data_IF_703051981750
#
_entry.id   IF_703051981750
#
_cell.length_a   1.000
_cell.length_b   1.000
_cell.length_c   1.000
_cell.angle_alpha   90.00
_cell.angle_beta   90.00
_cell.angle_gamma   90.00
#
_symmetry.space_group_name_H-M   'P 1'
#
loop_
_entity.id
_entity.type
_entity.pdbx_description
1 polymer ?
#
# COMPACT_ATOMS: atom_id res chain seq x y z
N UNK A 1 -31.75 -60.09 -65.02
CA UNK A 1 -31.96 -61.09 -64.08
C UNK A 1 -31.30 -60.09 -62.33
N UNK A 2 -31.87 -59.36 -61.82
CA UNK A 2 -31.81 -58.25 -60.53
C UNK A 2 -32.00 -59.49 -59.28
N UNK A 3 -31.35 -60.09 -58.74
CA UNK A 3 -31.65 -60.62 -57.39
C UNK A 3 -31.37 -59.29 -56.28
N UNK A 4 -32.17 -59.33 -55.52
CA UNK A 4 -32.30 -58.25 -53.90
C UNK A 4 -32.00 -58.91 -52.85
N UNK A 5 -31.13 -58.69 -52.50
CA UNK A 5 -31.14 -59.26 -50.72
C UNK A 5 -31.46 -58.42 -50.07
N UNK A 6 -32.09 -58.98 -48.70
CA UNK A 6 -32.49 -58.05 -48.01
C UNK A 6 -31.83 -59.23 -46.29
N UNK A 7 -30.35 -58.13 -46.12
CA UNK A 7 -29.94 -58.57 -45.07
C UNK A 7 -30.62 -58.04 -43.57
N UNK A 8 -31.15 -58.98 -42.66
CA UNK A 8 -30.70 -58.32 -41.41
C UNK A 8 -29.42 -58.34 -40.24
N UNK A 9 -29.34 -57.48 -39.69
CA UNK A 9 -27.84 -57.66 -38.88
C UNK A 9 -28.27 -58.59 -37.82
N UNK A 10 -27.72 -59.64 -37.51
CA UNK A 10 -27.97 -60.17 -35.62
C UNK A 10 -27.35 -59.09 -34.73
N UNK A 11 -27.94 -59.35 -33.81
CA UNK A 11 -28.06 -58.74 -32.50
C UNK A 11 -26.16 -58.75 -31.86
N UNK A 12 -25.60 -59.84 -31.95
CA UNK A 12 -24.12 -60.32 -31.40
C UNK A 12 -23.43 -58.98 -32.79
N UNK A 13 -23.93 -58.78 -33.64
CA UNK A 13 -23.21 -58.28 -34.85
C UNK A 13 -23.33 -56.31 -34.02
N UNK A 14 -24.79 -56.16 -33.83
CA UNK A 14 -25.11 -55.04 -33.34
C UNK A 14 -24.30 -54.45 -31.72
N UNK A 15 -24.21 -55.58 -31.06
CA UNK A 15 -23.48 -55.39 -29.64
C UNK A 15 -21.75 -54.85 -30.09
N UNK A 16 -21.19 -55.75 -30.65
CA UNK A 16 -19.65 -55.99 -31.56
C UNK A 16 -19.27 -54.29 -32.26
N UNK A 17 -20.65 -54.25 -33.07
CA UNK A 17 -20.66 -52.44 -33.44
C UNK A 17 -20.46 -51.38 -32.00
N UNK A 18 -21.56 -51.62 -31.29
CA UNK A 18 -21.29 -50.72 -30.35
C UNK A 18 -20.49 -51.12 -29.34
N UNK A 19 -19.62 -51.96 -29.25
CA UNK A 19 -18.53 -52.06 -28.33
C UNK A 19 -17.47 -51.13 -28.80
N UNK A 20 -17.54 -51.33 -30.26
CA UNK A 20 -16.18 -51.30 -30.96
C UNK A 20 -16.38 -49.29 -30.75
N UNK A 21 -17.51 -49.14 -30.98
CA UNK A 21 -18.10 -47.59 -31.18
C UNK A 21 -17.50 -46.67 -29.94
N UNK A 22 -17.61 -47.26 -28.99
CA UNK A 22 -17.52 -47.04 -27.68
C UNK A 22 -16.10 -46.68 -27.14
N UNK A 23 -15.53 -47.75 -27.24
CA UNK A 23 -14.48 -47.58 -27.29
C UNK A 23 -13.69 -46.62 -28.25
N UNK A 24 -14.11 -46.43 -29.49
CA UNK A 24 -13.20 -45.34 -30.15
C UNK A 24 -13.35 -43.81 -29.69
N UNK A 25 -14.86 -44.15 -29.26
CA UNK A 25 -15.09 -42.28 -28.46
C UNK A 25 -14.33 -42.33 -27.46
N UNK A 26 -14.47 -43.42 -26.60
CA UNK A 26 -13.70 -42.88 -25.25
C UNK A 26 -12.37 -42.25 -25.27
N UNK A 27 -11.81 -43.30 -26.11
CA UNK A 27 -10.35 -43.09 -26.99
C UNK A 27 -9.86 -42.26 -27.13
N UNK A 28 -10.60 -41.75 -28.13
CA UNK A 28 -10.56 -40.19 -28.36
C UNK A 28 -10.60 -38.92 -27.66
N UNK A 29 -12.08 -39.46 -27.13
CA UNK A 29 -11.82 -38.47 -25.31
C UNK A 29 -10.49 -38.49 -24.49
N UNK A 30 -9.91 -39.87 -23.92
CA UNK A 30 -8.80 -39.70 -23.11
C UNK A 30 -7.48 -39.23 -24.10
N UNK A 31 -7.72 -39.26 -25.18
CA UNK A 31 -6.20 -38.38 -25.87
C UNK A 31 -6.51 -37.19 -26.10
N UNK A 32 -7.74 -36.43 -26.29
CA UNK A 32 -7.84 -35.23 -26.31
C UNK A 32 -8.00 -34.49 -24.85
N UNK A 33 -8.12 -35.11 -23.65
CA UNK A 33 -8.44 -34.77 -22.23
C UNK A 33 -7.02 -34.96 -21.85
N UNK A 34 -6.09 -35.93 -22.62
CA UNK A 34 -4.14 -36.06 -22.18
C UNK A 34 -3.38 -34.73 -22.76
N UNK A 35 -3.92 -34.70 -23.96
CA UNK A 35 -3.10 -33.54 -25.06
C UNK A 35 -3.87 -32.25 -24.32
N UNK A 36 -4.97 -31.85 -23.77
CA UNK A 36 -5.54 -30.62 -23.28
C UNK A 36 -4.93 -31.06 -21.59
N UNK A 37 -4.43 -31.48 -21.10
CA UNK A 37 -3.60 -31.43 -19.60
C UNK A 37 -2.03 -31.28 -19.93
N UNK A 38 -1.51 -31.84 -21.25
CA UNK A 38 -0.29 -31.63 -21.17
C UNK A 38 -0.13 -30.13 -22.16
N UNK A 39 -0.83 -29.41 -22.97
CA UNK A 39 -0.98 -28.38 -23.13
C UNK A 39 -0.72 -27.37 -21.69
N UNK A 40 -1.43 -27.74 -20.88
CA UNK A 40 -2.05 -26.72 -19.62
C UNK A 40 -0.51 -26.85 -18.51
N UNK A 41 -0.05 -28.01 -18.61
CA UNK A 41 1.68 -28.43 -18.04
C UNK A 41 2.50 -27.62 -18.91
N UNK A 42 2.46 -27.88 -19.87
CA UNK A 42 3.61 -26.94 -20.93
C UNK A 42 3.18 -25.42 -20.56
N UNK A 43 2.12 -24.89 -20.85
CA UNK A 43 1.94 -23.29 -20.95
C UNK A 43 2.26 -22.90 -19.50
N UNK A 44 2.18 -23.39 -18.41
CA UNK A 44 2.17 -23.04 -17.12
C UNK A 44 3.43 -23.69 -16.48
N UNK A 45 4.62 -24.71 -17.34
CA UNK A 45 6.14 -24.70 -17.74
C UNK A 45 6.85 -23.63 -18.90
N UNK A 46 6.16 -22.72 -19.44
CA UNK A 46 6.86 -22.00 -20.35
C UNK A 46 6.74 -20.95 -19.81
N UNK A 47 5.34 -20.57 -18.95
CA UNK A 47 5.73 -19.49 -17.92
C UNK A 47 6.62 -19.63 -16.73
N UNK A 48 8.09 -19.80 -17.57
CA UNK A 48 8.88 -19.55 -16.56
C UNK A 48 9.23 -18.57 -15.66
N UNK A 49 8.97 -18.85 -14.43
CA UNK A 49 9.26 -18.25 -13.20
C UNK A 49 8.96 -16.82 -13.25
N UNK A 50 7.84 -16.11 -13.60
CA UNK A 50 7.31 -15.22 -14.07
C UNK A 50 7.33 -14.31 -12.73
N UNK A 51 8.22 -13.56 -12.96
CA UNK A 51 8.14 -12.19 -11.49
C UNK A 51 7.02 -11.90 -11.46
N UNK A 52 6.16 -12.44 -10.95
CA UNK A 52 4.03 -11.89 -11.44
C UNK A 52 4.54 -11.34 -10.00
N UNK A 53 3.78 -10.49 -9.99
CA UNK A 53 2.99 -9.31 -8.97
C UNK A 53 4.21 -8.54 -8.57
N UNK A 54 3.49 -7.00 -8.25
CA UNK A 54 4.48 -5.80 -7.39
C UNK A 54 5.40 -5.95 -6.66
N UNK A 55 6.22 -4.94 -6.73
CA UNK A 55 7.28 -5.46 -5.61
C UNK A 55 6.59 -5.20 -4.46
N UNK A 56 6.91 -5.30 -3.28
CA UNK A 56 6.58 -6.11 -2.07
C UNK A 56 6.73 -4.27 -1.51
N UNK A 57 7.76 -3.69 -1.67
CA UNK A 57 8.24 -2.33 -1.21
C UNK A 57 7.24 -1.04 -1.54
N UNK A 58 6.87 -1.22 -3.16
CA UNK A 58 5.88 -0.30 -3.88
C UNK A 58 4.41 -0.70 -3.30
N UNK A 59 4.20 -2.20 -2.76
CA UNK A 59 2.77 -1.98 -2.40
C UNK A 59 2.37 -1.61 -0.68
N UNK A 60 4.08 -1.65 -0.30
CA UNK A 60 4.18 -0.91 1.42
C UNK A 60 3.64 0.95 1.10
N UNK A 61 4.38 1.35 -0.21
CA UNK A 61 3.81 2.69 0.01
C UNK A 61 2.69 2.93 -0.09
N UNK A 62 2.11 1.86 -1.13
CA UNK A 62 0.80 2.12 -1.49
C UNK A 62 -0.33 2.10 -0.09
N UNK A 63 -0.10 1.02 0.74
CA UNK A 63 -1.12 0.88 2.08
C UNK A 63 -0.73 2.01 2.50
N UNK A 64 0.26 2.35 3.06
CA UNK A 64 1.08 3.66 4.05
C UNK A 64 0.34 5.03 3.02
N UNK A 65 0.26 5.53 2.19
CA UNK A 65 -0.75 6.42 1.49
C UNK A 65 -1.95 6.46 1.23
N UNK A 66 -2.82 5.14 1.51
CA UNK A 66 -3.95 5.20 1.39
C UNK A 66 -4.53 5.06 2.75
N UNK A 67 -4.17 4.58 3.82
CA UNK A 67 -4.02 4.69 5.47
C UNK A 67 -3.86 5.92 5.83
N UNK A 68 -2.66 6.74 5.34
CA UNK A 68 -2.88 8.29 5.55
C UNK A 68 -3.69 9.11 5.18
N UNK A 69 -4.31 8.86 3.86
CA UNK A 69 -4.76 9.44 2.79
C UNK A 69 -6.63 9.66 3.99
N UNK A 70 -6.61 8.56 4.18
CA UNK A 70 -8.14 7.62 4.99
C UNK A 70 -8.12 8.57 6.49
N UNK A 71 -6.95 8.43 7.56
CA UNK A 71 -6.74 9.15 8.71
C UNK A 71 -7.05 10.19 8.05
N UNK A 72 -6.57 10.98 7.49
CA UNK A 72 -6.71 12.87 7.48
C UNK A 72 -8.28 12.97 7.00
N UNK A 73 -8.52 12.16 5.91
CA UNK A 73 -9.84 12.54 5.92
C UNK A 73 -11.09 12.24 6.93
N UNK A 74 -10.75 11.22 7.69
CA UNK A 74 -11.28 11.09 9.06
C UNK A 74 -11.35 12.51 9.69
N UNK A 75 -10.75 13.10 10.09
CA UNK A 75 -9.54 13.91 10.85
C UNK A 75 -10.47 15.59 10.04
N UNK A 76 -10.87 15.66 8.90
CA UNK A 76 -10.68 16.77 8.56
C UNK A 76 -12.06 16.86 7.77
N UNK A 77 -12.25 15.47 7.46
CA UNK A 77 -14.44 15.47 7.10
C UNK A 77 -14.20 15.70 5.41
N UNK A 78 -12.58 15.88 4.98
CA UNK A 78 -12.14 16.16 3.51
C UNK A 78 -12.46 14.44 2.62
N UNK A 79 -12.86 14.41 1.25
CA UNK A 79 -12.05 13.85 -0.03
C UNK A 79 -11.01 14.31 -0.69
N UNK A 80 -10.24 15.27 -0.51
CA UNK A 80 -9.19 15.92 -1.27
C UNK A 80 -9.48 16.07 -2.45
N UNK A 81 -11.03 16.54 -2.96
CA UNK A 81 -11.35 16.86 -4.31
C UNK A 81 -11.39 18.32 -4.82
N UNK A 82 -10.64 19.06 -3.95
CA UNK A 82 -10.47 20.17 -4.16
C UNK A 82 -9.54 21.09 -4.13
N UNK A 83 -8.23 20.25 -4.21
CA UNK A 83 -6.92 20.13 -4.38
C UNK A 83 -6.53 20.77 -5.65
N UNK A 84 -6.45 21.55 -6.35
CA UNK A 84 -6.53 22.24 -8.28
C UNK A 84 -4.88 22.99 -8.47
N UNK A 85 -4.18 23.44 -7.04
CA UNK A 85 -2.73 24.00 -7.69
C UNK A 85 -2.12 24.21 -9.05
N UNK A 86 -2.71 22.83 -9.50
CA UNK A 86 -1.69 22.47 -10.80
C UNK A 86 -3.30 22.97 -11.76
N UNK A 87 -3.10 23.77 -12.61
CA UNK A 87 -4.16 24.17 -13.83
C UNK A 87 -3.12 24.32 -15.19
N UNK A 88 -4.29 24.17 -16.19
CA UNK A 88 -4.08 23.97 -17.43
C UNK A 88 -3.89 25.40 -17.99
N UNK A 89 -2.73 26.25 -18.55
CA UNK A 89 -3.01 27.73 -19.14
C UNK A 89 -3.94 27.83 -20.56
N UNK A 90 -4.00 28.63 -21.02
CA UNK A 90 -4.59 28.99 -22.14
C UNK A 90 -4.50 28.13 -23.55
N UNK A 91 -3.15 27.75 -23.37
CA UNK A 91 -2.23 26.79 -24.30
C UNK A 91 -2.23 25.35 -24.05
N UNK A 92 -2.43 24.77 -23.21
CA UNK A 92 -2.60 23.56 -22.82
C UNK A 92 -1.43 23.28 -21.97
N UNK A 93 -0.35 24.29 -21.04
CA UNK A 93 0.86 23.66 -20.78
C UNK A 93 0.19 23.54 -19.39
N UNK A 94 0.82 22.78 -18.41
CA UNK A 94 0.54 22.56 -16.70
C UNK A 94 1.56 23.72 -16.69
N UNK A 95 0.74 24.81 -15.40
CA UNK A 95 1.15 25.73 -14.84
C UNK A 95 0.86 25.25 -13.55
N UNK A 96 1.51 26.34 -12.26
CA UNK A 96 1.06 26.20 -11.52
C UNK A 96 0.38 27.99 -11.04
N UNK A 97 -0.93 27.22 -10.19
CA UNK A 97 -1.94 29.01 -9.55
C UNK A 97 -0.98 28.39 -8.43
N UNK A 98 0.11 29.98 -8.18
CA UNK A 98 0.79 30.08 -7.25
C UNK A 98 0.02 30.93 -5.50
N UNK A 99 -1.61 31.45 -6.11
CA UNK A 99 -2.09 31.73 -4.50
C UNK A 99 -2.75 30.52 -3.93
N UNK A 100 -3.69 29.31 -4.84
CA UNK A 100 -4.14 28.52 -4.45
C UNK A 100 -2.62 27.58 -3.97
N UNK A 101 -1.93 27.07 -4.73
CA UNK A 101 -0.16 26.76 -4.42
C UNK A 101 0.11 26.39 -2.65
N UNK A 102 -0.12 28.01 -2.45
CA UNK A 102 0.36 28.91 -1.32
C UNK A 102 -0.33 28.56 -0.10
N UNK A 103 -2.12 28.22 -0.19
CA UNK A 103 -3.08 28.26 0.79
C UNK A 103 -2.87 26.76 0.76
N UNK A 104 -2.99 26.12 -0.03
CA UNK A 104 -2.88 24.62 -0.32
C UNK A 104 -2.01 24.37 0.36
N UNK A 105 -0.86 24.32 0.50
CA UNK A 105 0.79 24.31 0.69
C UNK A 105 1.20 24.56 2.51
N UNK A 106 0.26 25.53 2.79
CA UNK A 106 -0.08 25.66 4.54
C UNK A 106 -0.69 24.57 5.07
N UNK A 107 -1.73 24.35 4.14
CA UNK A 107 -2.74 23.30 5.15
C UNK A 107 -2.23 21.89 4.85
N UNK A 108 -1.32 21.39 4.08
CA UNK A 108 -0.47 20.09 3.45
C UNK A 108 0.60 19.99 4.69
N UNK A 109 0.97 21.17 4.97
CA UNK A 109 2.51 21.15 5.38
C UNK A 109 1.85 21.30 6.80
N UNK A 110 0.91 22.12 7.22
CA UNK A 110 0.24 21.26 9.05
C UNK A 110 0.30 19.97 9.20
N UNK A 111 -0.51 19.22 7.95
CA UNK A 111 -1.04 17.65 8.59
C UNK A 111 0.71 16.89 8.22
N UNK A 112 0.60 17.65 7.03
CA UNK A 112 2.25 16.41 6.82
C UNK A 112 3.42 16.36 7.96
N UNK A 113 3.87 17.60 8.74
CA UNK A 113 4.73 18.06 9.61
C UNK A 113 3.70 17.27 11.50
N UNK A 114 2.32 17.51 11.51
CA UNK A 114 1.29 17.23 12.47
C UNK A 114 1.88 15.94 13.08
N UNK A 115 2.30 14.96 12.12
CA UNK A 115 2.19 13.76 12.62
C UNK A 115 2.96 13.08 12.07
N UNK A 116 3.70 11.40 12.68
CA UNK A 116 4.66 10.88 12.42
C UNK A 116 4.79 9.84 11.85
N UNK A 117 4.11 10.25 10.27
CA UNK A 117 3.33 9.02 9.38
C UNK A 117 4.46 7.92 9.38
N UNK A 118 5.50 7.99 9.33
CA UNK A 118 6.40 6.68 9.68
C UNK A 118 6.68 5.46 11.00
N UNK A 119 5.88 6.36 11.76
CA UNK A 119 5.49 5.58 12.70
C UNK A 119 4.30 5.27 12.89
N UNK A 120 2.97 5.25 12.00
CA UNK A 120 1.63 4.54 11.78
C UNK A 120 1.95 3.17 11.93
N UNK A 121 1.01 2.70 12.99
CA UNK A 121 0.38 1.67 13.15
C UNK A 121 -0.80 1.20 12.79
N UNK A 122 -1.03 0.09 11.75
CA UNK A 122 -2.32 -1.19 11.47
C UNK A 122 -2.75 -1.70 12.17
N UNK A 123 -3.97 -2.27 11.44
CA UNK A 123 -4.49 -3.66 11.83
C UNK A 123 -5.90 -3.57 10.75
N UNK A 124 -5.62 -4.72 10.15
CA UNK A 124 -6.69 -4.92 8.74
C UNK A 124 -7.94 -5.70 9.70
N UNK A 125 -9.17 -5.39 9.25
CA UNK A 125 -9.89 -6.40 9.44
C UNK A 125 -10.74 -7.28 8.47
N UNK A 126 -11.10 -8.15 8.50
CA UNK A 126 -11.43 -9.37 7.47
C UNK A 126 -12.55 -8.40 6.61
N UNK A 127 -12.90 -8.75 5.45
CA UNK A 127 -13.61 -8.42 4.73
C UNK A 127 -15.45 -7.81 4.59
N UNK A 128 -15.53 -8.45 5.57
CA UNK A 128 -17.21 -8.67 6.31
C UNK A 128 -17.16 -7.80 7.09
N UNK A 129 -16.37 -6.79 7.28
CA UNK A 129 -16.89 -5.48 8.10
C UNK A 129 -16.72 -4.41 7.16
N UNK A 130 -16.70 -4.54 5.32
CA UNK A 130 -16.68 -3.98 4.60
C UNK A 130 -18.58 -3.84 3.61
N UNK A 131 -18.74 -3.19 2.69
CA UNK A 131 -19.84 -3.38 2.19
C UNK A 131 -19.83 -5.07 1.19
N UNK A 132 -21.12 -5.41 1.13
CA UNK A 132 -21.42 -7.09 0.76
C UNK A 132 -21.11 -6.59 -0.90
N UNK A 133 -21.25 -6.05 -1.84
CA UNK A 133 -21.10 -5.05 -2.95
C UNK A 133 -20.56 -3.48 -3.11
N UNK A 134 -19.88 -3.64 -3.97
CA UNK A 134 -19.63 -2.15 -3.90
C UNK A 134 -20.30 -1.22 -4.42
N UNK A 135 -20.04 0.34 -4.38
CA UNK A 135 -20.80 1.32 -4.35
C UNK A 135 -21.01 1.58 -5.60
N UNK A 136 -20.23 1.19 -6.33
CA UNK A 136 -19.83 1.27 -7.98
C UNK A 136 -20.37 -0.07 -9.02
N UNK A 137 -20.48 0.72 -10.03
CA UNK A 137 -21.31 -0.83 -10.72
C UNK A 137 -20.09 -1.48 -11.38
N UNK A 138 -19.76 -2.90 -11.22
CA UNK A 138 -18.43 -3.60 -11.81
C UNK A 138 -17.66 -3.95 -10.77
N UNK A 139 -17.92 -3.22 -9.44
CA UNK A 139 -16.77 -3.23 -8.69
C UNK A 139 -17.06 -4.97 -7.73
N UNK A 140 -16.33 -4.88 -6.92
CA UNK A 140 -16.16 -6.21 -6.48
C UNK A 140 -17.23 -6.48 -5.11
N UNK A 141 -17.80 -7.54 -5.00
CA UNK A 141 -18.24 -8.53 -3.55
C UNK A 141 -17.69 -9.37 -3.23
N UNK A 142 -18.47 -9.24 -1.85
CA UNK A 142 -17.50 -10.21 -1.15
C UNK A 142 -16.84 -11.65 -1.71
N UNK A 143 -17.78 -12.06 -2.62
CA UNK A 143 -17.12 -13.21 -3.13
C UNK A 143 -16.12 -12.88 -3.53
N UNK A 144 -15.85 -12.30 -4.48
CA UNK A 144 -14.74 -11.61 -5.25
C UNK A 144 -13.40 -11.51 -4.05
N UNK A 145 -14.08 -10.81 -2.85
CA UNK A 145 -12.70 -10.96 -1.95
C UNK A 145 -11.95 -12.07 -1.58
N UNK A 146 -13.07 -12.90 -1.56
CA UNK A 146 -12.69 -13.99 -1.34
C UNK A 146 -11.55 -15.05 -2.66
N UNK A 147 -12.52 -15.11 -3.33
CA UNK A 147 -11.96 -15.90 -4.62
C UNK A 147 -11.31 -15.38 -5.62
N UNK A 148 -11.67 -14.18 -5.75
CA UNK A 148 -11.14 -13.23 -7.30
C UNK A 148 -9.27 -12.47 -6.63
N UNK A 149 -9.61 -12.03 -5.59
CA UNK A 149 -8.15 -11.16 -5.13
C UNK A 149 -7.26 -11.91 -4.54
N UNK A 150 -6.30 -11.83 -5.18
CA UNK A 150 -5.31 -12.75 -4.91
C UNK A 150 -4.06 -11.89 -5.37
N UNK A 151 -2.60 -11.88 -4.38
CA UNK A 151 -1.92 -11.07 -4.45
C UNK A 151 -0.74 -12.28 -3.86
N UNK A 152 0.77 -12.22 -4.33
CA UNK A 152 1.81 -13.15 -4.19
C UNK A 152 2.28 -12.14 -3.04
N UNK A 153 1.89 -11.01 -2.60
CA UNK A 153 2.32 -10.29 -0.92
C UNK A 153 1.04 -10.52 -0.38
N UNK A 154 1.00 -11.51 0.80
CA UNK A 154 0.39 -11.65 1.55
C UNK A 154 -0.49 -10.42 2.64
N UNK A 155 0.19 -9.64 2.87
CA UNK A 155 0.35 -8.27 3.60
C UNK A 155 -0.94 -7.19 2.38
N UNK A 156 -0.34 -7.60 1.21
CA UNK A 156 -0.91 -6.55 0.45
C UNK A 156 -2.32 -7.05 -0.03
N UNK A 157 -2.45 -8.49 -0.08
CA UNK A 157 -3.37 -9.62 -0.46
C UNK A 157 -4.73 -9.04 0.84
N UNK A 158 -4.00 -8.92 2.21
CA UNK A 158 -5.03 -8.75 3.10
C UNK A 158 -5.39 -6.98 2.99
N UNK A 159 -4.60 -5.96 2.93
CA UNK A 159 -5.03 -4.92 2.71
C UNK A 159 -6.43 -5.08 1.22
N UNK A 160 -6.26 -5.72 0.09
CA UNK A 160 -7.76 -5.55 -0.84
C UNK A 160 -8.23 -6.23 -0.23
N UNK A 161 -8.19 -7.18 0.53
CA UNK A 161 -9.47 -8.31 1.45
C UNK A 161 -10.24 -7.16 2.11
N UNK A 162 -8.96 -5.93 2.88
CA UNK A 162 -9.84 -5.94 4.16
C UNK A 162 -11.55 -5.44 4.00
N UNK A 163 -12.00 -5.37 4.86
CA UNK A 163 -13.34 -4.66 5.14
C UNK A 163 -13.53 -3.13 5.75
N UNK A 164 -12.46 -3.00 6.89
CA UNK A 164 -11.92 -1.89 7.43
C UNK A 164 -10.57 -2.26 7.92
N UNK A 165 -10.10 -0.72 8.31
CA UNK A 165 -8.69 -1.25 9.38
C UNK A 165 -9.06 0.02 10.07
N UNK A 166 -8.18 -0.45 11.32
CA UNK A 166 -7.80 0.38 12.54
C UNK A 166 -6.24 1.00 12.26
N UNK A 167 -6.43 2.07 12.68
CA UNK A 167 -4.67 3.20 12.20
C UNK A 167 -4.63 3.44 13.57
N UNK A 168 -3.37 3.49 14.43
CA UNK A 168 -3.15 4.35 14.76
C UNK A 168 -1.80 5.53 14.45
N UNK A 169 -1.90 6.62 14.52
CA UNK A 169 -1.14 7.49 14.39
C UNK A 169 -0.21 8.49 15.19
N UNK A 170 0.84 8.48 15.70
CA UNK A 170 1.01 9.35 16.44
C UNK A 170 1.64 10.59 16.04
N UNK A 171 1.03 11.37 16.98
CA UNK A 171 1.42 12.89 16.82
C UNK A 171 2.68 13.69 17.53
N UNK A 172 3.64 14.61 16.42
CA UNK A 172 4.87 14.62 16.37
C UNK A 172 4.66 15.45 17.87
N UNK A 173 6.01 15.54 19.23
CA UNK A 173 5.84 16.46 20.10
C UNK A 173 5.96 17.80 19.27
N UNK A 174 5.50 18.60 20.46
CA UNK A 174 4.88 20.09 20.07
C UNK A 174 3.77 20.35 19.08
N UNK A 175 3.45 19.18 18.67
CA UNK A 175 1.92 19.81 17.43
C UNK A 175 0.68 19.30 18.39
N UNK A 176 0.83 18.83 19.79
CA UNK A 176 -0.01 18.22 20.43
C UNK A 176 -1.19 19.14 20.46
N UNK A 177 -1.11 20.75 20.60
CA UNK A 177 -1.95 21.67 21.25
C UNK A 177 -2.67 22.19 19.75
N UNK A 178 -1.80 22.41 18.84
CA UNK A 178 -2.01 22.76 17.37
C UNK A 178 -3.34 21.86 17.18
N UNK A 179 -3.42 20.29 16.72
CA UNK A 179 -3.92 19.46 16.62
C UNK A 179 -5.49 19.34 17.90
N UNK A 180 -5.22 19.51 19.20
CA UNK A 180 -6.19 20.04 19.67
C UNK A 180 -6.92 21.11 19.25
N UNK A 181 -6.43 22.20 19.03
CA UNK A 181 -6.90 23.38 18.46
C UNK A 181 -7.76 22.92 17.05
N UNK A 182 -7.15 22.48 16.10
CA UNK A 182 -7.94 22.07 14.99
C UNK A 182 -9.06 21.14 15.03
N UNK A 183 -8.96 19.90 16.19
CA UNK A 183 -9.92 19.16 16.08
C UNK A 183 -10.96 20.03 16.72
N UNK A 184 -11.05 21.01 17.85
CA UNK A 184 -11.88 21.69 18.44
C UNK A 184 -12.98 22.44 17.60
N UNK A 185 -12.27 23.53 16.90
CA UNK A 185 -12.31 24.87 15.93
C UNK A 185 -12.75 24.64 14.67
N UNK A 186 -11.57 23.66 14.11
CA UNK A 186 -11.61 23.31 12.13
C UNK A 186 -10.67 24.03 11.84
N UNK A 187 -9.94 24.97 12.82
CA UNK A 187 -8.89 25.94 11.78
C UNK A 187 -7.40 25.52 12.24
N UNK A 188 -6.75 25.83 11.56
CA UNK A 188 -5.45 25.17 11.35
C UNK A 188 -4.85 26.84 12.17
N UNK A 189 -3.75 26.06 12.77
CA UNK A 189 -2.96 27.03 14.41
C UNK A 189 -2.28 28.07 13.23
N UNK A 190 -2.30 29.41 13.36
CA UNK A 190 -1.66 30.29 12.39
C UNK A 190 -0.74 31.03 13.21
N UNK A 191 -0.41 30.43 14.47
CA UNK A 191 0.41 31.87 15.12
C UNK A 191 -0.15 32.46 16.16
N UNK A 192 -0.57 32.07 17.12
CA UNK A 192 -0.76 33.05 18.87
C UNK A 192 0.41 32.16 19.09
N UNK A 193 0.18 33.24 20.84
CA UNK A 193 1.58 33.23 21.92
C UNK A 193 1.16 31.31 22.15
N UNK A 194 2.36 30.82 21.41
CA UNK A 194 2.99 29.64 21.87
C UNK A 194 2.70 28.29 22.99
N UNK A 195 3.07 27.06 22.57
CA UNK A 195 4.50 26.63 23.07
C UNK A 195 5.73 26.74 22.08
N UNK A 196 6.83 27.46 22.68
CA UNK A 196 7.85 27.97 21.91
C UNK A 196 8.54 26.50 21.95
N UNK A 197 9.99 26.51 21.55
CA UNK A 197 10.90 27.82 21.45
C UNK A 197 11.46 27.75 19.48
N UNK A 198 11.62 28.47 18.64
CA UNK A 198 10.83 30.05 18.75
C UNK A 198 10.52 29.90 17.01
N UNK A 199 9.58 29.52 16.66
CA UNK A 199 8.93 29.39 14.87
C UNK A 199 9.47 28.84 13.96
N UNK A 200 8.88 27.18 14.32
CA UNK A 200 9.90 25.36 13.67
C UNK A 200 8.59 25.31 12.54
N UNK A 201 7.61 25.59 11.87
CA UNK A 201 7.17 25.46 10.51
C UNK A 201 8.14 25.25 9.32
N UNK A 202 9.23 25.28 9.64
CA UNK A 202 10.77 25.02 8.08
C UNK A 202 11.09 23.74 9.13
N UNK A 203 10.53 22.70 9.37
CA UNK A 203 11.65 21.66 9.52
C UNK A 203 12.03 21.26 7.95
N UNK A 204 13.06 20.99 7.92
CA UNK A 204 14.00 21.49 6.60
C UNK A 204 13.65 19.91 5.95
N UNK A 205 13.25 20.40 4.58
CA UNK A 205 12.84 19.33 3.31
C UNK A 205 13.91 18.05 3.76
N UNK A 206 15.30 18.42 4.17
CA UNK A 206 16.41 17.46 4.41
C UNK A 206 15.78 16.38 5.18
N UNK A 207 15.07 16.96 6.47
CA UNK A 207 14.68 16.09 7.80
C UNK A 207 13.44 15.07 6.85
N UNK A 208 12.30 15.56 6.43
CA UNK A 208 11.40 15.09 5.28
C UNK A 208 12.19 13.96 4.41
N UNK A 209 12.67 14.04 3.81
CA UNK A 209 13.16 13.15 3.01
C UNK A 209 14.05 12.30 3.40
N UNK A 210 14.66 12.41 4.97
CA UNK A 210 15.60 11.26 5.89
C UNK A 210 14.50 10.25 6.21
N UNK A 211 13.27 10.94 6.60
CA UNK A 211 12.24 10.19 7.34
C UNK A 211 11.65 9.07 5.89
N UNK A 212 11.04 9.91 4.64
CA UNK A 212 11.39 9.26 4.11
C UNK A 212 12.25 7.53 3.48
N UNK A 213 13.59 7.91 4.08
CA UNK A 213 14.64 6.84 3.73
C UNK A 213 14.94 5.87 4.60
N UNK A 214 13.87 5.87 6.12
CA UNK A 214 13.40 5.08 7.09
C UNK A 214 14.65 5.30 8.41
N UNK A 215 15.18 6.63 8.07
CA UNK A 215 16.60 7.14 9.20
C UNK A 215 15.64 7.61 10.49
N UNK A 216 15.81 7.19 11.22
CA UNK A 216 14.99 7.78 12.73
C UNK A 216 16.00 8.34 13.46
N UNK A 217 16.59 9.30 13.95
CA UNK A 217 17.52 9.90 14.51
C UNK A 217 16.44 10.84 15.75
N UNK A 218 17.18 10.01 16.71
CA UNK A 218 16.06 10.61 18.30
C UNK A 218 17.71 11.62 18.59
N UNK A 219 16.96 12.79 19.00
CA UNK A 219 17.92 13.89 19.23
C UNK A 219 17.38 14.26 20.54
N UNK A 220 18.46 13.70 21.48
CA UNK A 220 18.71 14.02 22.53
C UNK A 220 19.57 15.17 23.31
N UNK A 221 19.44 15.35 24.35
CA UNK A 221 19.99 16.76 25.05
C UNK A 221 20.99 16.31 25.59
N UNK A 222 21.97 17.15 25.51
CA UNK A 222 23.52 16.83 26.12
C UNK A 222 24.62 17.85 25.16
N UNK A 223 25.41 17.31 26.28
CA UNK A 223 27.27 17.78 25.58
C UNK A 223 28.18 16.38 25.37
N UNK A 224 28.84 16.52 24.30
CA UNK A 224 29.82 15.38 24.12
C UNK A 224 31.08 15.80 24.07
N UNK A 225 31.85 15.53 24.86
CA UNK A 225 33.45 15.74 24.79
C UNK A 225 34.33 15.05 24.16
N UNK A 226 35.26 15.20 22.79
CA UNK A 226 36.03 14.46 22.39
C UNK A 226 37.28 14.60 22.28
N UNK A 227 38.82 14.04 22.75
CA UNK A 227 39.67 14.21 22.78
C UNK A 227 39.99 13.87 21.59
N UNK A 228 41.13 14.83 20.65
CA UNK A 228 41.66 14.62 19.56
C UNK A 228 42.86 13.20 19.43
N UNK A 229 41.97 12.27 18.55
CA UNK A 229 42.61 10.30 18.51
C UNK A 229 42.41 10.33 19.76
N UNK A 230 41.47 9.99 20.70
CA UNK A 230 40.47 8.98 21.66
C UNK A 230 39.49 8.58 20.61
N UNK A 231 39.67 7.05 20.70
CA UNK A 231 38.69 6.45 20.43
C UNK A 231 37.11 6.40 21.34
N UNK A 232 37.52 7.49 22.61
CA UNK A 232 36.28 7.34 24.10
C UNK A 232 35.80 8.52 23.78
N UNK A 233 33.94 8.62 23.88
CA UNK A 233 33.41 9.75 23.53
C UNK A 233 32.77 9.65 25.39
N UNK A 234 32.43 11.08 25.60
CA UNK A 234 32.16 11.44 26.96
C UNK A 234 31.04 12.64 26.73
N UNK A 235 29.78 11.63 26.80
CA UNK A 235 28.70 12.39 27.25
C UNK A 235 28.08 13.09 28.74
N UNK A 236 27.98 14.41 28.66
CA UNK A 236 28.00 15.26 30.33
C UNK A 236 26.12 15.67 29.71
N UNK A 237 25.35 15.31 30.54
CA UNK A 237 23.95 15.27 30.29
C UNK A 237 23.04 14.89 29.29
N UNK A 238 23.58 13.95 28.54
CA UNK A 238 22.97 12.98 27.72
C UNK A 238 22.40 11.97 28.77
N UNK A 239 21.18 11.34 27.36
CA UNK A 239 20.25 10.40 27.91
C UNK A 239 20.84 9.25 27.40
N UNK A 240 22.01 8.68 27.35
CA UNK A 240 22.49 7.63 26.64
C UNK A 240 22.31 6.03 27.58
N UNK A 241 21.68 4.81 26.94
CA UNK A 241 21.67 3.83 27.84
C UNK A 241 22.56 3.02 27.31
N UNK A 242 22.77 1.59 27.92
CA UNK A 242 23.73 0.74 27.55
C UNK A 242 23.12 0.12 26.23
N UNK A 243 21.97 0.37 25.91
CA UNK A 243 22.07 0.14 24.17
C UNK A 243 21.81 0.64 23.06
N UNK A 244 22.60 1.70 23.59
CA UNK A 244 22.62 2.79 21.97
C UNK A 244 24.16 2.89 21.91
N UNK A 245 24.87 1.51 21.85
CA UNK A 245 26.43 0.72 21.14
C UNK A 245 26.00 0.99 19.88
N UNK A 246 27.18 1.29 18.94
CA UNK A 246 27.23 1.12 17.77
C UNK A 246 25.94 1.90 16.95
N UNK A 247 25.46 3.42 17.65
CA UNK A 247 25.15 4.13 17.02
C UNK A 247 25.74 5.49 16.20
N UNK A 248 25.47 5.67 15.41
CA UNK A 248 26.01 7.09 14.61
C UNK A 248 25.92 8.64 15.59
N UNK A 249 26.17 9.11 16.27
CA UNK A 249 26.36 10.32 16.59
C UNK A 249 26.63 11.73 15.53
N UNK A 250 25.38 12.02 15.72
CA UNK A 250 25.56 13.71 14.87
C UNK A 250 25.72 15.02 16.05
N UNK A 251 26.97 15.69 16.44
CA UNK A 251 27.02 17.09 16.37
C UNK A 251 26.61 18.01 16.09
N UNK A 252 25.57 18.81 16.18
CA UNK A 252 24.92 20.07 15.78
C UNK A 252 26.30 21.11 16.26
N UNK A 253 26.88 21.19 14.71
CA UNK A 253 28.01 22.05 15.03
C UNK A 253 28.66 23.40 15.47
N UNK A 254 28.78 23.79 16.55
CA UNK A 254 29.12 24.89 16.83
C UNK A 254 30.05 25.80 15.52
N UNK A 255 30.12 26.42 14.73
CA UNK A 255 30.80 27.30 13.62
C UNK A 255 31.52 28.37 14.72
#
# INVERSE_FOLDING_TARGET
MNVVLRCKRTDELLRKWQLKTYDAIIQAYLNKKAEYEENLAMAATQEGVSISGRNPGQNREIEETELKRCALSMITGQHFECFNAMQTDTQGWPGIDFAEAEAEGAYIRFFEQAFDWPLMTYLFYPYFWGRRSAAWDGGPTWIDKITRIQDVDPLFEKFLKAGAARVRVPVRPGFEEAILHYLSTGEIWNGGEEPTIDDPLLLDIVEELRQQQGAYVEKSEGTITVENGDAQVIGTGTNFEESDVDHDIYIEGRR
#
